data_IF_432544033580
#
_entry.id   IF_432544033580
#
_cell.length_a   1.000
_cell.length_b   1.000
_cell.length_c   1.000
_cell.angle_alpha   90.00
_cell.angle_beta   90.00
_cell.angle_gamma   90.00
#
_symmetry.space_group_name_H-M   'P 1'
#
loop_
_entity.id
_entity.type
_entity.pdbx_description
1 polymer ?
#
# COMPACT_ATOMS: atom_id res chain seq x y z
N UNK A 1 10.27 -2.82 22.98
CA UNK A 1 9.91 -3.03 21.74
C UNK A 1 10.88 -3.22 21.24
N UNK A 2 10.25 -4.37 19.99
CA UNK A 2 11.02 -5.74 19.69
C UNK A 2 12.17 -4.14 18.52
N UNK A 3 13.33 -5.02 18.92
CA UNK A 3 14.28 -4.41 17.58
C UNK A 3 15.19 -5.75 17.55
N UNK A 4 14.53 -5.65 15.94
CA UNK A 4 15.20 -6.85 14.75
C UNK A 4 16.61 -6.25 14.44
N UNK A 5 17.54 -6.20 15.05
CA UNK A 5 19.27 -6.20 14.32
C UNK A 5 19.36 -7.15 13.69
N UNK A 6 18.99 -8.23 13.15
CA UNK A 6 19.62 -9.35 12.79
C UNK A 6 18.33 -9.39 11.42
N UNK A 7 19.38 -9.47 10.20
CA UNK A 7 18.98 -8.87 8.76
C UNK A 7 17.83 -10.78 8.64
N UNK A 8 18.39 -11.89 9.06
CA UNK A 8 17.90 -12.91 8.81
C UNK A 8 16.42 -12.98 9.52
N UNK A 9 15.95 -12.20 10.60
CA UNK A 9 14.60 -12.36 11.37
C UNK A 9 14.29 -11.28 10.41
N UNK A 10 14.66 -10.38 10.40
CA UNK A 10 14.23 -8.83 9.27
C UNK A 10 13.63 -9.29 7.91
N UNK A 11 14.16 -10.09 6.83
CA UNK A 11 13.68 -10.01 5.73
C UNK A 11 12.64 -10.86 5.76
N UNK A 12 12.07 -11.92 6.57
CA UNK A 12 10.46 -12.95 6.66
C UNK A 12 9.79 -11.81 7.32
N UNK A 13 9.91 -10.95 8.11
CA UNK A 13 9.25 -9.82 8.06
C UNK A 13 8.57 -9.08 7.61
N UNK A 14 9.20 -8.40 6.84
CA UNK A 14 9.38 -7.62 5.66
C UNK A 14 8.24 -8.33 4.66
N UNK A 15 8.78 -9.33 4.13
CA UNK A 15 8.38 -10.53 3.43
C UNK A 15 6.70 -10.60 3.42
N UNK A 16 6.47 -11.04 4.83
CA UNK A 16 5.34 -11.13 5.54
C UNK A 16 4.21 -9.49 5.21
N UNK A 17 4.72 -8.60 6.11
CA UNK A 17 4.23 -7.53 5.42
C UNK A 17 3.62 -7.05 3.97
N UNK A 18 4.61 -7.49 2.81
CA UNK A 18 4.02 -7.53 1.72
C UNK A 18 3.04 -8.26 1.36
N UNK A 19 3.14 -9.85 2.11
CA UNK A 19 2.20 -10.68 1.69
C UNK A 19 0.48 -9.86 2.50
N UNK A 20 0.81 -9.71 3.80
CA UNK A 20 -0.21 -8.49 4.52
C UNK A 20 -0.98 -7.52 3.17
N UNK A 21 0.11 -6.61 2.43
CA UNK A 21 -0.54 -5.76 1.60
C UNK A 21 -0.89 -6.44 0.55
N UNK A 22 -0.83 -7.86 -0.04
CA UNK A 22 -1.37 -8.06 -1.26
C UNK A 22 -2.30 -8.69 -1.18
N UNK A 23 -3.61 -8.41 0.08
CA UNK A 23 -4.95 -8.57 -0.12
C UNK A 23 -5.91 -7.75 -0.03
N UNK A 24 -5.08 -6.10 -0.61
CA UNK A 24 -5.50 -4.74 -0.91
C UNK A 24 -6.67 -4.99 -2.25
N UNK A 25 -5.28 -5.57 -3.25
CA UNK A 25 -6.61 -5.70 -4.55
C UNK A 25 -7.66 -6.39 -4.54
N UNK A 26 -7.88 -7.65 -3.74
CA UNK A 26 -9.16 -8.69 -3.41
C UNK A 26 -9.49 -7.88 -2.62
N UNK A 27 -9.71 -6.98 -1.47
CA UNK A 27 -10.70 -6.07 -0.73
C UNK A 27 -11.00 -5.55 -1.79
N UNK A 28 -10.47 -4.61 -2.92
CA UNK A 28 -11.21 -3.54 -3.72
C UNK A 28 -12.51 -4.53 -4.67
N UNK A 29 -11.87 -5.38 -5.35
CA UNK A 29 -12.15 -6.61 -5.64
C UNK A 29 -13.61 -6.88 -5.14
N UNK A 30 -14.01 -6.88 -3.89
CA UNK A 30 -15.12 -7.30 -3.18
C UNK A 30 -15.98 -6.69 -3.18
N UNK A 31 -15.38 -5.03 -3.11
CA UNK A 31 -16.14 -3.74 -2.09
C UNK A 31 -17.40 -3.59 -3.76
N UNK A 32 -19.01 -3.21 -3.32
CA UNK A 32 -19.61 -2.93 -3.88
C UNK A 32 -19.01 -1.14 -4.83
N UNK A 33 -19.19 -1.03 -5.80
CA UNK A 33 -18.82 0.33 -6.67
C UNK A 33 -17.61 0.70 -5.83
N UNK A 34 -16.43 0.57 -5.84
CA UNK A 34 -15.28 1.15 -5.02
C UNK A 34 -14.83 2.43 -5.81
N UNK A 35 -15.10 3.10 -7.19
CA UNK A 35 -14.74 3.59 -7.49
C UNK A 35 -15.58 5.23 -7.16
N UNK A 36 -17.27 4.75 -6.78
CA UNK A 36 -17.66 5.68 -6.65
C UNK A 36 -17.65 6.34 -4.74
N UNK A 37 -16.68 5.97 -4.49
CA UNK A 37 -16.90 5.45 -2.75
C UNK A 37 -15.12 6.20 -2.35
N UNK A 38 -14.19 6.46 -3.03
CA UNK A 38 -12.72 6.55 -3.00
C UNK A 38 -12.34 7.67 -1.61
N UNK A 39 -13.41 8.61 -1.07
CA UNK A 39 -12.58 9.10 0.09
C UNK A 39 -13.45 8.80 1.53
N UNK A 40 -14.61 8.03 1.36
CA UNK A 40 -15.48 6.98 2.08
C UNK A 40 -13.84 5.79 2.62
N UNK A 41 -13.56 5.37 1.61
CA UNK A 41 -12.66 4.55 2.29
C UNK A 41 -11.21 4.91 2.53
N UNK A 42 -10.93 5.59 1.81
CA UNK A 42 -9.20 6.78 2.25
C UNK A 42 -10.05 7.19 3.59
N UNK A 43 -10.87 7.59 4.42
CA UNK A 43 -11.25 7.83 5.63
C UNK A 43 -11.63 6.74 6.64
N UNK A 44 -12.15 5.56 5.90
CA UNK A 44 -12.32 4.72 6.67
C UNK A 44 -11.07 3.44 7.30
N UNK A 45 -10.06 3.58 5.77
CA UNK A 45 -8.51 3.15 6.46
C UNK A 45 -7.80 3.69 7.23
N UNK A 46 -7.68 5.37 6.87
CA UNK A 46 -7.26 6.00 7.63
C UNK A 46 -7.48 6.04 9.06
N UNK A 47 -8.65 6.13 9.45
CA UNK A 47 -9.25 6.32 10.88
C UNK A 47 -8.77 4.83 11.43
N UNK A 48 -8.65 3.55 10.82
CA UNK A 48 -8.57 2.51 11.68
C UNK A 48 -7.02 2.58 11.93
N UNK A 49 -6.39 2.65 10.85
CA UNK A 49 -4.54 3.09 11.06
C UNK A 49 -4.35 3.68 12.29
N UNK A 50 -5.12 4.98 12.32
CA UNK A 50 -4.05 5.83 13.40
C UNK A 50 -5.66 5.25 14.53
N UNK A 51 -5.93 4.54 15.22
CA UNK A 51 -6.80 3.97 15.98
C UNK A 51 -5.32 2.91 16.51
N UNK A 52 -5.80 1.92 15.67
CA UNK A 52 -4.90 1.00 16.19
C UNK A 52 -3.50 1.22 16.22
N UNK A 53 -2.76 2.10 15.57
CA UNK A 53 -1.25 2.88 16.05
C UNK A 53 -1.48 3.38 17.59
N UNK A 54 -2.09 4.21 17.39
CA UNK A 54 -2.13 5.03 18.97
C UNK A 54 -3.07 4.05 19.82
N UNK A 55 -3.80 3.21 20.05
CA UNK A 55 -3.96 2.05 21.07
C UNK A 55 -2.70 0.91 21.15
N UNK A 56 -1.95 0.47 20.35
CA UNK A 56 -0.73 0.13 20.37
C UNK A 56 0.05 0.60 21.01
N UNK A 57 0.70 2.40 20.91
CA UNK A 57 1.65 3.12 21.48
C UNK A 57 0.89 3.28 22.91
N UNK A 58 -0.27 3.35 23.23
CA UNK A 58 -1.14 3.54 24.40
C UNK A 58 -0.95 1.97 25.73
N UNK A 59 -1.24 1.28 24.74
CA UNK A 59 -0.62 -0.06 25.69
C UNK A 59 1.30 -0.33 25.81
N UNK A 60 1.84 0.44 24.70
CA UNK A 60 2.99 0.14 25.47
C UNK A 60 3.82 0.91 26.17
N UNK A 61 3.63 2.08 26.24
CA UNK A 61 3.94 3.30 26.53
C UNK A 61 3.08 3.90 27.75
N UNK A 62 1.92 3.87 28.21
CA UNK A 62 0.96 4.28 28.49
C UNK A 62 0.67 5.81 28.12
N UNK A 63 -0.26 6.72 29.16
CA UNK A 63 -0.74 7.76 28.78
C UNK A 63 0.91 8.85 28.26
N UNK A 64 1.89 8.34 28.37
CA UNK A 64 2.87 9.11 27.79
C UNK A 64 3.22 9.00 26.50
N UNK A 65 2.42 8.17 25.74
CA UNK A 65 2.29 8.38 24.16
C UNK A 65 2.51 9.56 23.11
N UNK A 66 2.10 10.41 23.92
CA UNK A 66 1.51 11.93 23.10
C UNK A 66 2.79 12.53 22.93
N UNK A 67 3.84 12.06 23.67
CA UNK A 67 5.39 12.73 23.87
C UNK A 67 5.92 12.59 22.66
N UNK A 68 5.49 11.12 21.81
CA UNK A 68 6.03 10.95 20.81
C UNK A 68 6.27 11.55 19.41
N UNK A 69 4.92 12.57 19.75
CA UNK A 69 4.42 13.31 18.44
C UNK A 69 4.66 14.40 18.14
N UNK A 70 5.63 14.85 20.05
CA UNK A 70 6.69 15.86 19.71
C UNK A 70 7.90 15.78 19.00
N UNK A 71 8.56 14.24 19.47
CA UNK A 71 9.78 13.55 18.89
C UNK A 71 9.90 13.12 17.39
N UNK A 72 8.54 13.41 16.99
CA UNK A 72 8.20 12.82 15.35
C UNK A 72 9.30 13.46 14.35
N UNK A 73 9.72 14.87 14.51
CA UNK A 73 10.45 16.01 14.25
C UNK A 73 10.23 15.74 12.60
N UNK A 74 10.86 16.65 11.82
CA UNK A 74 11.06 16.86 9.93
C UNK A 74 10.92 15.94 9.59
N UNK A 75 12.18 14.90 9.95
CA UNK A 75 12.08 13.26 9.09
C UNK A 75 10.88 12.12 9.73
N UNK A 76 10.18 12.54 10.63
CA UNK A 76 8.87 11.52 10.48
C UNK A 76 7.60 12.37 10.36
N UNK A 77 7.47 13.72 10.02
CA UNK A 77 6.49 14.61 9.31
C UNK A 77 6.52 14.03 7.87
N UNK A 78 7.59 14.23 7.53
CA UNK A 78 8.30 14.33 5.98
C UNK A 78 7.66 12.79 5.66
N UNK A 79 8.12 11.68 6.25
CA UNK A 79 7.74 10.45 6.03
C UNK A 79 6.76 10.16 6.08
N UNK A 80 5.46 10.63 7.30
CA UNK A 80 4.40 10.68 7.17
C UNK A 80 3.00 10.82 6.60
N UNK A 81 3.76 12.33 6.12
CA UNK A 81 2.72 12.22 4.83
C UNK A 81 3.37 12.05 3.43
N UNK A 82 4.56 11.50 3.34
CA UNK A 82 5.07 10.98 2.03
C UNK A 82 4.24 9.54 2.35
N UNK A 83 4.18 8.77 3.23
CA UNK A 83 3.23 7.69 3.25
C UNK A 83 1.82 7.97 3.07
N UNK A 84 1.15 9.01 3.79
CA UNK A 84 -0.36 8.96 3.85
C UNK A 84 -0.54 9.70 1.70
N UNK A 85 0.26 10.48 1.32
CA UNK A 85 0.20 10.70 -0.15
C UNK A 85 0.29 9.24 -1.24
N UNK A 86 1.04 8.13 -0.71
CA UNK A 86 1.49 7.19 -1.45
C UNK A 86 0.03 6.47 -1.42
N UNK A 87 -1.16 6.34 0.25
CA UNK A 87 -2.05 5.69 0.87
C UNK A 87 -3.24 6.42 -0.35
N UNK A 88 -3.19 7.91 0.16
CA UNK A 88 -4.89 8.09 -1.26
C UNK A 88 -4.33 7.99 -2.45
N UNK A 89 -3.08 8.16 -2.90
CA UNK A 89 -3.03 7.64 -4.19
C UNK A 89 -3.10 6.83 -4.95
N UNK A 90 -2.46 5.34 -4.04
CA UNK A 90 -2.92 3.79 -4.31
C UNK A 90 -4.70 3.45 -4.27
N UNK A 91 -5.39 4.25 -3.77
CA UNK A 91 -6.79 3.72 -3.56
C UNK A 91 -7.22 4.83 -4.96
N UNK A 92 -6.71 6.17 -5.34
CA UNK A 92 -7.20 6.48 -6.46
C UNK A 92 -6.56 5.72 -7.27
N UNK A 93 -5.77 4.89 -7.53
CA UNK A 93 -4.81 3.77 -8.73
C UNK A 93 -5.95 2.96 -8.76
N UNK A 94 -6.24 2.22 -7.76
CA UNK A 94 -6.53 1.07 -7.96
C UNK A 94 -8.29 1.37 -8.31
N UNK A 95 -8.17 2.22 -7.66
CA UNK A 95 -10.50 2.69 -8.13
C UNK A 95 -10.53 3.44 -10.00
N UNK A 96 -9.28 3.76 -10.62
CA UNK A 96 -9.42 4.35 -11.93
C UNK A 96 -8.59 3.65 -12.77
N UNK A 97 -7.90 2.46 -12.72
CA UNK A 97 -7.28 1.72 -13.33
C UNK A 97 -7.47 0.02 -13.20
N UNK A 98 -7.21 -0.95 -13.66
CA UNK A 98 -6.73 -2.28 -13.15
C UNK A 98 -5.91 -2.26 -11.85
N UNK A 99 -6.12 -3.33 -11.43
CA UNK A 99 -4.90 -3.83 -10.24
C UNK A 99 -3.73 -4.39 -10.86
N UNK A 100 -3.53 -4.61 -11.49
CA UNK A 100 -2.38 -5.15 -12.23
C UNK A 100 -1.73 -3.90 -12.95
N UNK A 101 -2.25 -2.45 -13.37
CA UNK A 101 -1.56 -1.52 -13.89
C UNK A 101 -0.98 -0.77 -12.03
N UNK A 102 -2.05 -0.75 -11.50
CA UNK A 102 -1.77 -0.09 -9.80
C UNK A 102 -0.41 -1.18 -9.48
N UNK A 103 -0.24 -2.01 -9.18
CA UNK A 103 0.83 -3.22 -8.85
C UNK A 103 1.91 -3.06 -9.43
N UNK A 104 1.84 -2.71 -10.97
CA UNK A 104 3.19 -2.64 -11.52
C UNK A 104 3.81 -1.10 -11.31
N UNK A 105 2.81 0.05 -10.89
CA UNK A 105 3.52 0.73 -10.69
C UNK A 105 3.93 0.76 -9.24
N UNK A 106 3.74 0.20 -8.51
CA UNK A 106 4.60 -0.44 -7.31
C UNK A 106 5.36 -0.75 -7.48
N UNK A 107 5.50 -1.63 -8.44
CA UNK A 107 6.77 -2.69 -8.49
C UNK A 107 8.07 -1.10 -8.91
N UNK A 108 7.88 -0.02 -9.38
CA UNK A 108 8.92 1.24 -9.68
C UNK A 108 9.29 1.60 -8.22
N UNK A 109 8.64 1.37 -6.66
CA UNK A 109 9.33 1.83 -5.26
C UNK A 109 10.97 1.60 -5.13
N UNK A 110 11.28 0.23 -5.45
CA UNK A 110 12.64 0.41 -5.40
C UNK A 110 13.76 1.08 -5.95
N UNK A 111 12.95 1.39 -7.23
CA UNK A 111 13.64 2.54 -8.42
C UNK A 111 13.88 3.82 -7.53
N UNK A 112 12.66 4.35 -6.94
CA UNK A 112 12.61 5.56 -6.74
C UNK A 112 13.16 5.36 -4.71
N UNK A 113 13.01 4.49 -4.40
CA UNK A 113 13.75 4.34 -3.00
C UNK A 113 15.40 4.77 -3.14
N UNK A 114 15.94 3.45 -4.00
CA UNK A 114 17.20 3.85 -4.36
C UNK A 114 18.36 4.91 -4.78
N UNK A 115 17.32 5.69 -5.43
CA UNK A 115 17.56 7.41 -6.24
C UNK A 115 17.20 8.02 -4.58
N UNK A 116 16.48 8.07 -4.20
CA UNK A 116 16.15 8.97 -2.79
C UNK A 116 17.23 8.88 -2.22
N UNK A 117 17.01 7.23 -1.64
CA UNK A 117 18.40 6.58 -0.70
C UNK A 117 19.93 6.90 -1.18
N UNK A 118 20.21 7.20 -2.33
CA UNK A 118 21.86 7.89 -2.59
C UNK A 118 21.56 8.79 -2.55
N UNK A 119 20.37 9.94 -3.04
CA UNK A 119 20.64 11.58 -2.89
C UNK A 119 20.54 12.07 -1.20
N UNK A 120 19.99 11.51 -0.41
CA UNK A 120 19.25 11.85 0.80
C UNK A 120 20.50 11.04 1.92
N UNK A 121 20.36 9.96 1.69
CA UNK A 121 21.61 8.91 2.45
C UNK A 121 22.68 8.82 2.64
N UNK A 122 23.57 8.60 1.11
CA UNK A 122 24.24 8.61 0.56
C UNK A 122 24.72 6.85 0.53
N UNK A 123 23.79 6.27 0.44
CA UNK A 123 23.71 4.45 0.41
C UNK A 123 24.19 4.41 -1.22
N UNK A 124 25.11 3.50 -0.99
CA UNK A 124 25.66 2.65 -2.56
C UNK A 124 24.81 1.80 -3.06
N UNK A 125 24.31 2.63 -4.27
CA UNK A 125 23.36 1.42 -5.22
C UNK A 125 24.27 0.34 -5.40
N UNK A 126 23.81 -0.98 -5.20
CA UNK A 126 24.12 -2.13 -5.96
C UNK A 126 23.87 -2.30 -7.50
N UNK A 127 25.06 -2.43 -8.09
CA UNK A 127 24.55 -3.36 -9.98
C UNK A 127 23.93 -3.82 -10.02
N UNK A 128 23.13 -5.24 -8.71
CA UNK A 128 21.86 -5.72 -9.72
C UNK A 128 20.42 -5.03 -8.86
N UNK A 129 20.34 -3.92 -8.31
CA UNK A 129 19.87 -2.77 -8.17
C UNK A 129 19.36 -1.92 -9.47
N UNK A 130 20.30 -1.48 -9.79
CA UNK A 130 20.45 -0.84 -11.03
C UNK A 130 19.90 -1.53 -12.00
N UNK A 131 20.09 -2.82 -12.61
CA UNK A 131 19.63 -4.01 -13.50
C UNK A 131 17.89 -3.78 -13.05
N UNK A 132 18.10 -4.02 -11.60
CA UNK A 132 16.21 -4.27 -11.85
C UNK A 132 15.21 -3.42 -11.88
N UNK A 133 15.96 -2.20 -11.41
CA UNK A 133 15.55 -0.66 -12.01
C UNK A 133 14.95 -0.34 -13.66
N UNK A 134 15.87 -1.17 -14.41
CA UNK A 134 16.17 -0.61 -15.87
C UNK A 134 14.91 -1.88 -16.18
N UNK A 135 15.33 -3.17 -15.86
CA UNK A 135 13.78 -4.01 -16.00
C UNK A 135 12.40 -3.30 -15.71
N UNK A 136 12.21 -2.48 -14.69
CA UNK A 136 10.87 -2.34 -13.82
C UNK A 136 10.43 -1.13 -15.01
N UNK A 137 11.97 -0.05 -14.95
CA UNK A 137 11.78 1.30 -16.10
C UNK A 137 11.07 1.15 -17.31
N UNK A 138 11.10 -0.03 -18.37
CA UNK A 138 10.89 -1.11 -19.22
C UNK A 138 9.58 -1.26 -19.18
N UNK A 139 9.22 -1.64 -18.19
CA UNK A 139 8.12 -2.52 -17.74
C UNK A 139 6.80 -1.91 -17.60
N UNK A 140 7.39 -0.57 -16.89
CA UNK A 140 6.55 0.79 -17.21
C UNK A 140 6.61 1.62 -18.06
N UNK A 141 7.14 1.56 -19.49
CA UNK A 141 7.10 2.46 -20.20
C UNK A 141 5.59 1.43 -21.28
N UNK A 142 6.19 0.00 -21.65
CA UNK A 142 5.80 -0.67 -22.30
C UNK A 142 3.83 -0.57 -21.79
N UNK A 143 3.70 -0.58 -20.58
CA UNK A 143 2.43 -0.27 -19.88
C UNK A 143 1.68 1.04 -20.16
N UNK A 144 2.27 1.95 -19.95
CA UNK A 144 1.93 3.19 -20.40
C UNK A 144 1.69 3.36 -21.74
N UNK A 145 2.41 3.06 -22.62
CA UNK A 145 2.49 2.99 -24.41
C UNK A 145 1.09 2.54 -24.66
N UNK A 146 0.70 1.03 -24.13
CA UNK A 146 -0.41 -0.05 -24.53
C UNK A 146 -1.70 0.42 -23.85
N UNK A 147 -1.53 1.90 -22.77
CA UNK A 147 -2.81 2.30 -22.20
C UNK A 147 -3.13 3.54 -22.67
N UNK A 148 -4.40 3.17 -23.92
CA UNK A 148 -4.89 4.39 -24.82
C UNK A 148 -6.26 5.02 -23.50
N UNK A 149 -6.87 4.03 -22.50
CA UNK A 149 -7.96 4.75 -21.94
C UNK A 149 -7.66 6.55 -20.92
N UNK A 150 -8.40 7.25 -21.00
CA UNK A 150 -8.23 8.29 -20.42
C UNK A 150 -8.40 8.10 -19.10
N UNK A 151 -9.07 7.04 -18.16
CA UNK A 151 -9.45 6.55 -17.50
C UNK A 151 -8.23 5.97 -16.44
N UNK A 152 -7.58 5.02 -17.36
CA UNK A 152 -6.27 4.20 -17.06
C UNK A 152 -4.99 5.54 -16.83
N UNK A 153 -5.10 6.18 -17.49
CA UNK A 153 -3.53 7.14 -17.65
C UNK A 153 -3.84 7.89 -16.16
N UNK A 154 -5.09 8.48 -16.02
CA UNK A 154 -4.79 8.76 -14.33
C UNK A 154 -4.77 7.93 -12.90
N UNK A 155 -5.14 6.82 -13.69
CA UNK A 155 -4.77 5.38 -12.30
C UNK A 155 -3.47 5.69 -12.52
N UNK A 156 -2.72 5.19 -13.74
CA UNK A 156 -1.09 5.26 -13.79
C UNK A 156 -0.31 6.08 -13.02
N UNK A 157 -0.65 7.36 -13.53
CA UNK A 157 -0.21 8.43 -12.47
C UNK A 157 -0.58 8.88 -10.80
N UNK A 158 -1.69 8.05 -10.69
CA UNK A 158 -1.60 7.95 -9.23
C UNK A 158 -0.60 6.70 -8.23
N UNK A 159 -0.82 5.95 -9.59
CA UNK A 159 0.47 4.61 -9.14
C UNK A 159 1.62 4.75 -8.67
N UNK A 160 2.26 5.86 -10.05
CA UNK A 160 3.27 6.25 -9.52
C UNK A 160 3.41 6.96 -8.51
N UNK A 161 2.60 8.29 -8.27
CA UNK A 161 2.74 9.18 -6.37
C UNK A 161 2.68 8.15 -6.04
N UNK A 162 2.38 6.75 -5.62
CA UNK A 162 1.66 6.16 -4.60
C UNK A 162 3.43 5.70 -4.88
N UNK A 163 4.26 4.95 -5.57
CA UNK A 163 5.47 4.49 -5.27
C UNK A 163 6.35 5.61 -4.85
N UNK A 164 6.13 6.90 -5.18
CA UNK A 164 7.19 8.00 -4.70
C UNK A 164 6.93 8.39 -3.30
N UNK A 165 5.76 8.51 -3.07
CA UNK A 165 5.34 8.68 -1.53
C UNK A 165 5.54 7.66 -0.18
N UNK A 166 5.52 6.59 -0.79
CA UNK A 166 5.84 5.43 0.11
C UNK A 166 7.27 5.28 0.23
N UNK A 167 8.13 5.66 -1.26
CA UNK A 167 9.85 5.70 -1.25
C UNK A 167 10.59 6.92 -0.30
N UNK A 168 9.35 7.87 -0.56
CA UNK A 168 9.85 9.05 0.74
C UNK A 168 9.77 8.59 2.21
N UNK A 169 8.63 8.05 2.64
CA UNK A 169 8.80 7.23 3.77
C UNK A 169 9.48 6.38 4.07
N UNK A 170 9.92 5.34 2.91
CA UNK A 170 10.85 4.01 3.89
C UNK A 170 12.52 4.94 3.65
N UNK A 171 12.66 5.69 2.88
CA UNK A 171 14.03 6.58 3.17
C UNK A 171 13.93 7.54 4.71
N UNK A 172 12.77 8.14 4.95
CA UNK A 172 12.78 8.94 6.03
C UNK A 172 12.74 7.98 7.56
N UNK A 173 12.60 6.73 7.13
CA UNK A 173 12.69 5.73 8.54
C UNK A 173 14.09 5.28 8.83
N UNK A 174 14.95 5.86 7.86
CA UNK A 174 16.13 5.47 7.71
C UNK A 174 17.06 6.67 8.33
N UNK A 175 16.73 7.67 7.77
CA UNK A 175 17.23 9.12 7.70
C UNK A 175 17.51 9.51 9.26
N UNK A 176 16.39 9.18 10.56
CA UNK A 176 16.75 9.57 12.18
C UNK A 176 16.86 8.50 12.37
N UNK A 177 17.44 7.84 12.93
CA UNK A 177 17.67 6.56 13.66
C UNK A 177 16.57 7.06 14.94
N UNK A 178 16.46 7.64 15.82
CA UNK A 178 15.51 8.14 16.72
C UNK A 178 14.44 8.86 16.24
N UNK A 179 13.75 8.51 15.71
CA UNK A 179 12.37 9.10 14.88
C UNK A 179 11.55 7.87 15.04
N UNK A 180 10.75 8.22 15.97
CA UNK A 180 9.85 6.96 16.47
C UNK A 180 8.32 6.74 14.93
N UNK A 181 9.00 5.46 14.82
CA UNK A 181 8.27 4.75 13.47
C UNK A 181 6.86 4.34 13.06
N UNK A 182 6.74 4.43 14.13
CA UNK A 182 5.10 3.85 14.51
C UNK A 182 4.09 5.12 14.56
N UNK A 183 4.89 6.02 15.45
CA UNK A 183 4.22 7.57 15.52
C UNK A 183 3.96 8.13 14.22
N UNK A 184 5.17 7.60 12.94
CA UNK A 184 5.38 8.44 11.45
C UNK A 184 3.95 7.70 11.11
N UNK A 185 3.65 6.66 11.14
CA UNK A 185 2.91 5.58 10.88
C UNK A 185 1.15 6.22 11.21
N UNK A 186 1.58 6.49 12.12
CA UNK A 186 0.27 6.87 12.81
C UNK A 186 -0.28 8.28 12.30
N UNK A 187 1.01 9.74 11.85
CA UNK A 187 1.13 10.69 10.82
C UNK A 187 -0.01 10.38 10.00
N UNK A 188 0.80 9.37 9.07
CA UNK A 188 0.11 9.25 7.86
C UNK A 188 -1.53 8.86 8.08
N UNK A 189 -1.64 7.94 8.82
CA UNK A 189 -3.22 7.79 8.82
C UNK A 189 -4.00 8.63 8.99
N UNK A 190 -3.64 9.14 10.44
CA UNK A 190 -4.44 10.79 10.54
C UNK A 190 -4.51 11.70 9.29
N UNK A 191 -2.92 11.87 8.58
CA UNK A 191 -3.03 12.97 7.34
C UNK A 191 -4.71 12.65 6.52
N UNK A 192 -4.70 11.12 6.08
CA UNK A 192 -5.55 10.42 5.52
C UNK A 192 -6.87 10.51 5.94
N UNK A 193 -6.89 10.31 6.91
CA UNK A 193 -8.54 10.67 7.98
C UNK A 193 -8.95 12.43 7.56
N UNK A 194 -7.73 13.19 7.93
CA UNK A 194 -8.31 14.87 8.10
C UNK A 194 -8.05 15.25 6.39
N UNK A 195 -7.83 14.76 5.35
CA UNK A 195 -7.94 14.97 3.74
C UNK A 195 -9.03 14.56 3.56
N UNK A 196 -9.15 13.14 3.54
CA UNK A 196 -10.88 12.21 3.31
C UNK A 196 -11.87 13.50 3.93
N UNK A 197 -11.80 13.66 4.96
CA UNK A 197 -12.57 14.02 5.52
C UNK A 197 -13.24 15.53 5.20
N UNK A 198 -12.10 16.87 4.86
CA UNK A 198 -12.21 17.47 4.28
C UNK A 198 -12.56 17.49 2.62
N UNK A 199 -12.15 16.40 2.15
CA UNK A 199 -12.65 16.20 0.50
C UNK A 199 -14.63 15.68 0.72
N UNK A 200 -14.76 14.80 1.73
CA UNK A 200 -15.47 14.52 1.88
C UNK A 200 -17.15 15.61 2.24
N UNK A 201 -16.51 16.56 2.70
CA UNK A 201 -17.40 17.94 3.35
C UNK A 201 -17.21 18.93 1.95
N UNK A 202 -16.00 19.33 1.26
CA UNK A 202 -15.94 19.67 0.38
C UNK A 202 -16.75 19.50 -1.08
N UNK A 203 -17.46 18.28 -0.97
CA UNK A 203 -17.73 17.62 -2.11
C UNK A 203 -19.61 16.89 -1.63
N UNK A 204 -19.71 17.39 -0.42
CA UNK A 204 -21.05 16.97 -0.09
C UNK A 204 -21.25 15.73 -0.18
N UNK A 205 -20.38 14.71 0.44
CA UNK A 205 -20.83 13.13 0.53
C UNK A 205 -20.89 12.76 1.99
N UNK A 206 -21.60 11.69 1.88
CA UNK A 206 -21.79 10.96 3.30
C UNK A 206 -20.47 10.40 3.92
N UNK A 207 -20.20 10.67 5.13
CA UNK A 207 -19.58 10.08 5.83
C UNK A 207 -18.98 8.58 5.26
N UNK A 208 -20.23 7.86 5.72
CA UNK A 208 -20.02 6.46 5.82
C UNK A 208 -20.64 5.83 4.01
N UNK A 209 -19.97 4.95 3.55
CA UNK A 209 -20.94 4.02 2.65
C UNK A 209 -21.92 2.82 3.28
N UNK A 210 -21.89 1.80 2.57
CA UNK A 210 -23.16 0.78 3.39
C UNK A 210 -22.39 0.12 4.33
N UNK A 211 -23.08 -0.31 5.27
CA UNK A 211 -22.14 -1.39 6.43
C UNK A 211 -20.92 -2.29 5.66
N UNK A 212 -21.27 -3.43 4.60
CA UNK A 212 -20.24 -3.67 4.48
C UNK A 212 -19.21 -3.54 3.39
N UNK A 213 -19.17 -2.24 3.02
CA UNK A 213 -18.17 -1.35 2.48
C UNK A 213 -17.32 -1.02 3.15
N UNK A 214 -18.13 -0.52 4.83
CA UNK A 214 -17.35 0.03 5.66
C UNK A 214 -16.60 -0.83 6.42
N UNK A 215 -17.36 -1.65 6.63
CA UNK A 215 -16.47 -3.15 7.17
C UNK A 215 -14.87 -3.72 6.46
N UNK A 216 -15.25 -3.47 5.07
CA UNK A 216 -13.91 -3.66 3.35
C UNK A 216 -13.02 -2.88 3.92
N UNK A 217 -13.23 -1.24 4.01
CA UNK A 217 -12.35 -0.05 4.43
C UNK A 217 -11.93 -0.39 5.81
N UNK A 218 -12.09 -0.64 6.88
CA UNK A 218 -11.46 -1.50 7.77
C UNK A 218 -10.76 -2.57 8.20
N UNK A 219 -11.23 -3.89 7.40
CA UNK A 219 -10.45 -5.12 7.07
C UNK A 219 -8.98 -4.32 6.51
N UNK A 220 -9.00 -3.71 5.40
CA UNK A 220 -8.03 -3.57 4.61
C UNK A 220 -7.48 -2.45 5.76
N UNK A 221 -7.92 -1.58 6.42
CA UNK A 221 -7.03 -0.51 7.26
C UNK A 221 -6.21 -1.70 8.77
N UNK A 222 -6.81 -2.70 8.77
CA UNK A 222 -6.14 -3.47 9.87
C UNK A 222 -4.92 -3.91 9.26
N UNK A 223 -5.07 -4.96 7.86
CA UNK A 223 -4.04 -5.30 7.37
C UNK A 223 -2.42 -4.51 6.95
N UNK A 224 -3.30 -3.34 6.39
CA UNK A 224 -2.17 -2.46 5.74
C UNK A 224 -1.35 -1.54 6.95
N UNK A 225 -1.92 -1.64 8.50
CA UNK A 225 -1.57 -1.38 9.64
C UNK A 225 -0.47 -2.27 10.23
N UNK A 226 -0.67 -3.58 10.36
CA UNK A 226 -0.31 -4.72 10.44
C UNK A 226 1.24 -4.60 9.49
N UNK A 227 0.88 -4.66 8.53
CA UNK A 227 2.09 -4.97 7.55
C UNK A 227 3.26 -3.41 7.73
N UNK A 228 2.64 -2.38 7.67
CA UNK A 228 3.07 -1.05 8.22
C UNK A 228 3.95 -1.21 9.75
N UNK A 229 3.72 -2.05 10.65
CA UNK A 229 3.90 -2.49 11.88
C UNK A 229 5.39 -3.15 11.74
N UNK A 230 4.94 -3.89 10.81
CA UNK A 230 6.28 -5.14 10.55
C UNK A 230 7.41 -4.52 9.31
N UNK A 231 6.89 -3.91 8.74
CA UNK A 231 8.11 -2.97 7.17
C UNK A 231 8.62 -2.27 8.16
N UNK A 232 8.29 -1.38 9.46
CA UNK A 232 9.23 -0.37 10.34
C UNK A 232 10.05 -0.62 10.89
N UNK A 233 9.62 -2.32 11.61
CA UNK A 233 10.32 -3.04 12.13
C UNK A 233 11.56 -3.99 11.52
N UNK A 234 11.42 -4.48 10.57
CA UNK A 234 12.60 -4.32 9.19
C UNK A 234 13.14 -3.23 8.81
N UNK A 235 12.94 -2.58 9.04
CA UNK A 235 13.08 -1.15 8.14
C UNK A 235 14.51 -0.55 8.91
N UNK A 236 14.87 -1.53 10.65
CA UNK A 236 15.82 -1.18 11.16
C UNK A 236 17.62 -1.63 10.80
N UNK A 237 17.21 -3.04 10.23
CA UNK A 237 18.18 -3.90 9.65
C UNK A 237 18.68 -4.17 8.39
N UNK A 238 17.83 -3.73 7.68
CA UNK A 238 17.63 -3.74 6.30
C UNK A 238 17.62 -2.48 5.73
N UNK A 239 18.58 -2.08 4.66
CA UNK A 239 18.62 -0.93 3.54
C UNK A 239 17.41 -0.38 3.11
N UNK A 240 17.28 0.74 2.78
CA UNK A 240 16.21 1.36 2.20
C UNK A 240 15.44 0.75 0.65
N UNK A 241 16.04 0.50 -0.64
CA UNK A 241 16.22 0.14 -1.50
C UNK A 241 15.83 -1.61 -1.12
N UNK A 242 16.43 -2.37 -0.74
CA UNK A 242 16.27 -3.81 -0.01
C UNK A 242 15.22 -3.64 0.48
N UNK A 243 14.42 -3.57 1.53
CA UNK A 243 13.37 -3.10 1.77
C UNK A 243 12.43 -2.73 1.35
N UNK A 244 12.41 -2.22 0.09
CA UNK A 244 11.24 -1.55 -0.67
C UNK A 244 11.00 -2.80 -1.91
N UNK A 245 12.56 -3.30 -1.95
CA UNK A 245 12.15 -4.86 -3.09
C UNK A 245 11.72 -5.91 -2.50
N UNK A 246 11.85 -6.60 -0.82
CA UNK A 246 11.32 -7.35 -0.11
C UNK A 246 9.96 -6.75 -0.32
N UNK A 247 9.40 -5.88 -0.15
CA UNK A 247 7.91 -5.28 -0.20
C UNK A 247 7.18 -5.64 -1.56
N UNK A 248 8.23 -5.76 -2.74
CA UNK A 248 7.27 -6.37 -4.12
C UNK A 248 6.48 -7.84 -3.92
N UNK A 249 7.13 -8.59 -2.95
CA UNK A 249 5.73 -9.81 -2.15
C UNK A 249 4.54 -9.10 -2.74
N UNK A 250 4.24 -7.84 -2.05
CA UNK A 250 2.43 -7.28 -2.51
C UNK A 250 2.18 -7.33 -3.64
N UNK A 251 3.14 -7.17 -4.79
CA UNK A 251 2.86 -7.25 -6.54
C UNK A 251 2.61 -8.58 -6.90
N UNK A 252 2.91 -9.28 -6.31
CA UNK A 252 3.01 -11.13 -6.64
C UNK A 252 2.07 -11.31 -6.16
N UNK A 253 1.74 -11.27 -4.54
CA UNK A 253 0.56 -11.97 -4.17
C UNK A 253 -0.67 -11.29 -4.39
N UNK A 254 -0.75 -9.53 -4.61
CA UNK A 254 -2.12 -9.27 -5.15
C UNK A 254 -2.25 -9.53 -6.55
N UNK A 255 -1.43 -9.99 -7.70
CA UNK A 255 -2.09 -10.57 -9.03
C UNK A 255 -2.33 -11.82 -8.42
N UNK A 256 -1.90 -12.47 -8.05
CA UNK A 256 -2.35 -14.02 -7.46
C UNK A 256 -3.72 -14.30 -7.03
N UNK A 257 -4.11 -13.23 -5.29
CA UNK A 257 -5.28 -12.97 -5.13
C UNK A 257 -6.13 -12.61 -6.11
N UNK A 258 -5.87 -11.99 -7.17
CA UNK A 258 -7.22 -11.15 -8.48
C UNK A 258 -6.84 -12.34 -9.43
N UNK A 259 -6.45 -13.32 -9.66
CA UNK A 259 -6.50 -14.11 -10.75
C UNK A 259 -7.11 -15.58 -10.58
N UNK A 260 -6.51 -15.79 -9.09
CA UNK A 260 -7.47 -17.12 -8.08
C UNK A 260 -9.03 -17.08 -8.58
N UNK A 261 -9.23 -16.29 -8.22
CA UNK A 261 -11.13 -16.37 -8.28
C UNK A 261 -11.36 -16.28 -9.84
N UNK A 262 -10.88 -15.65 -10.42
CA UNK A 262 -10.87 -15.91 -12.23
C UNK A 262 -10.73 -17.36 -12.82
N UNK A 263 -9.85 -18.17 -11.73
CA UNK A 263 -9.30 -19.46 -12.15
C UNK A 263 -10.72 -20.42 -11.92
N UNK A 264 -11.55 -20.17 -10.66
CA UNK A 264 -12.37 -20.90 -10.08
C UNK A 264 -13.91 -20.68 -10.53
N UNK A 265 -13.68 -19.43 -11.12
CA UNK A 265 -15.11 -19.03 -11.87
C UNK A 265 -15.13 -18.98 -13.63
N UNK A 266 -13.90 -19.60 -13.88
CA UNK A 266 -13.47 -20.16 -15.28
C UNK A 266 -13.60 -22.05 -15.59
N UNK A 267 -13.39 -22.55 -14.61
CA UNK A 267 -13.52 -23.83 -14.49
C UNK A 267 -15.23 -24.07 -15.02
N UNK A 268 -15.93 -24.59 -15.99
CA UNK A 268 -17.14 -24.85 -16.73
C UNK A 268 -17.73 -26.12 -15.20
N UNK A 269 -18.46 -25.00 -14.12
CA UNK A 269 -19.73 -26.07 -13.27
C UNK A 269 -19.84 -27.40 -13.91
N UNK A 270 -19.77 -28.90 -13.32
CA UNK A 270 -20.48 -29.40 -13.70
C UNK A 270 -22.00 -29.64 -13.89
N UNK A 271 -22.60 -28.60 -13.86
CA UNK A 271 -24.34 -28.06 -14.26
C UNK A 271 -24.08 -27.69 -15.75
N UNK A 272 -23.24 -26.79 -16.06
CA UNK A 272 -22.93 -26.54 -17.42
C UNK A 272 -23.19 -27.45 -18.44
N UNK A 273 -21.98 -28.40 -17.92
CA UNK A 273 -21.47 -29.76 -18.71
C UNK A 273 -22.47 -30.70 -19.21
N UNK A 274 -23.78 -30.50 -17.85
CA UNK A 274 -24.88 -30.96 -18.39
C UNK A 274 -25.77 -30.68 -19.53
N UNK A 275 -25.67 -29.50 -19.22
CA UNK A 275 -26.74 -28.65 -20.20
C UNK A 275 -26.14 -28.75 -21.78
N UNK A 276 -24.81 -28.76 -21.62
CA UNK A 276 -24.10 -28.78 -23.47
C UNK A 276 -24.31 -30.03 -23.91
N UNK A 277 -24.75 -31.12 -23.03
CA UNK A 277 -24.84 -32.21 -23.62
C UNK A 277 -26.68 -33.03 -23.76
N UNK A 278 -27.26 -31.71 -23.80
CA UNK A 278 -28.92 -32.28 -23.51
C UNK A 278 -29.10 -32.36 -25.73
N UNK A 279 -29.43 -33.19 -26.24
CA UNK A 279 -29.60 -33.36 -27.26
C UNK A 279 -31.00 -32.03 -27.53
N UNK A 280 -31.02 -30.99 -28.02
CA UNK A 280 -32.01 -29.84 -29.01
C UNK A 280 -33.20 -31.27 -29.48
N UNK A 281 -34.28 -31.35 -28.51
CA UNK A 281 -35.19 -31.81 -28.96
C UNK A 281 -35.29 -30.94 -29.92
N UNK A 282 -36.00 -31.42 -31.33
CA UNK A 282 -36.74 -31.08 -32.32
C UNK A 282 -38.08 -30.94 -31.89
#
# INVERSE_FOLDING_TARGET
>A
MVELRNEKIAVPVVLFAGILWSFGPLVVRYMNDPHMVPWQYIFGRGLTIFIILNLYLYFEEGINFYKNYKKVGKSGLVGGIGLGIAMISFIYSITNTTAAITLLCLAAMPFFTALLAFLFLKEKISLNVWISMLIATVGIIIMAVGNTEKNSLIGFVFGLTSSIGFSIFSVTLRWRKETPKFTTVAVAGLFCFITATIMILVNKQTFFATSYNSAMFSLHGVLVCLGLILYSIGSKAIQAAELTLLSLTEVIGGIFWVWLPCLLYTSPSPRDKRQSRMPSSA
#
